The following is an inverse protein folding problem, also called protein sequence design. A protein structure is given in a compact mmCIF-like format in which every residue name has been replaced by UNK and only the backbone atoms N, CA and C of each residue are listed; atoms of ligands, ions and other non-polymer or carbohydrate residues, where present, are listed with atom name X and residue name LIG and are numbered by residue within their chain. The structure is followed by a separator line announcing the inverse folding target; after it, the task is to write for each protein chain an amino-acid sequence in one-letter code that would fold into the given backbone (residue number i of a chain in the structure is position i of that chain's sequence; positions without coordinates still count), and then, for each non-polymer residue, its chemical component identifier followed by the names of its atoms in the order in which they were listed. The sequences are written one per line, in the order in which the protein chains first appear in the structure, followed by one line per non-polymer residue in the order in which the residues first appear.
data_IF_639644441282
#
_entry.id   IF_639644441282
#
_cell.length_a   1.000
_cell.length_b   1.000
_cell.length_c   1.000
_cell.angle_alpha   90.00
_cell.angle_beta   90.00
_cell.angle_gamma   90.00
#
_symmetry.space_group_name_H-M   'P 1'
#
loop_
_entity.id
_entity.type
_entity.pdbx_description
1 polymer ?
#
# COMPACT_ATOMS: atom_id res chain seq x y z
N UNK A 1 9.66 6.69 16.65
CA UNK A 1 8.31 6.34 15.22
C UNK A 1 8.70 5.19 14.47
N UNK A 2 8.03 4.52 13.88
CA UNK A 2 8.30 3.57 13.07
C UNK A 2 9.31 3.78 11.69
N UNK A 3 9.30 5.26 11.43
CA UNK A 3 9.90 5.79 10.04
C UNK A 3 11.40 6.47 10.69
N UNK A 4 11.32 6.60 11.86
CA UNK A 4 12.83 7.14 12.22
C UNK A 4 13.80 6.07 12.77
N UNK A 5 13.21 4.77 12.56
CA UNK A 5 14.14 3.43 13.24
C UNK A 5 15.08 3.55 12.05
N UNK A 6 16.63 2.67 11.79
CA UNK A 6 17.41 2.24 11.76
C UNK A 6 17.31 1.62 10.17
N UNK A 7 16.24 0.90 9.81
CA UNK A 7 15.71 0.39 9.09
C UNK A 7 15.18 1.44 7.58
N UNK A 8 14.75 2.44 8.23
CA UNK A 8 14.70 3.96 7.33
C UNK A 8 15.46 4.84 7.27
N UNK A 9 16.44 5.08 8.56
CA UNK A 9 17.32 5.70 8.26
C UNK A 9 19.23 5.74 8.30
N UNK A 10 19.13 4.32 8.17
CA UNK A 10 20.01 3.70 7.42
C UNK A 10 20.32 2.53 6.84
N UNK A 11 19.06 1.86 6.45
CA UNK A 11 18.81 0.92 5.09
C UNK A 11 19.19 -0.37 6.47
N UNK A 12 19.09 -0.33 7.47
CA UNK A 12 19.37 -1.42 8.24
C UNK A 12 18.16 -2.66 8.55
N UNK A 13 18.15 -3.51 7.21
CA UNK A 13 16.99 -4.12 7.08
C UNK A 13 17.55 -5.79 6.23
N UNK A 14 16.98 -6.83 6.50
CA UNK A 14 17.39 -8.30 6.15
C UNK A 14 16.90 -8.34 4.48
N UNK A 15 15.55 -7.93 4.69
CA UNK A 15 14.64 -8.01 3.37
C UNK A 15 13.95 -6.98 2.98
N UNK A 16 13.74 -6.86 2.12
CA UNK A 16 13.33 -5.64 1.85
C UNK A 16 11.93 -5.37 1.57
N UNK A 17 11.26 -6.22 1.86
CA UNK A 17 9.94 -6.35 2.07
C UNK A 17 9.84 -5.42 3.97
N UNK A 18 10.96 -5.45 4.47
CA UNK A 18 10.91 -4.57 5.72
C UNK A 18 11.13 -3.22 5.81
N UNK A 19 11.37 -2.99 4.83
CA UNK A 19 11.91 -1.43 4.43
C UNK A 19 10.33 -0.88 3.64
N UNK A 20 10.23 -1.70 2.82
CA UNK A 20 9.04 -0.93 1.34
C UNK A 20 7.28 -1.53 1.72
N UNK A 21 7.20 -2.71 2.44
CA UNK A 21 5.82 -2.99 2.79
C UNK A 21 4.90 -1.66 3.63
N UNK A 22 5.77 -1.40 5.01
CA UNK A 22 5.40 -0.13 5.94
C UNK A 22 5.19 1.17 4.93
N UNK A 23 5.70 1.50 4.34
CA UNK A 23 5.81 2.13 3.14
C UNK A 23 4.80 2.39 1.98
N UNK A 24 4.79 1.05 1.31
CA UNK A 24 3.42 1.05 0.04
C UNK A 24 2.26 1.43 1.35
N UNK A 25 1.99 0.62 2.30
CA UNK A 25 0.71 0.34 3.07
C UNK A 25 0.36 1.96 3.70
N UNK A 26 1.65 2.69 4.30
CA UNK A 26 1.10 3.83 4.87
C UNK A 26 0.44 4.94 3.69
N UNK A 27 1.09 4.89 2.46
CA UNK A 27 0.38 5.76 0.91
C UNK A 27 -1.07 4.88 0.48
N UNK A 28 -1.00 3.73 0.54
CA UNK A 28 -1.83 3.31 -0.09
C UNK A 28 -3.13 2.53 0.37
N UNK A 29 -3.53 2.39 2.01
CA UNK A 29 -4.11 1.31 2.39
C UNK A 29 -4.02 0.14 2.07
N UNK A 30 -3.34 -0.32 1.06
CA UNK A 30 -3.46 -1.60 0.46
C UNK A 30 -3.72 -2.51 2.16
N UNK A 31 -4.35 -3.95 1.85
CA UNK A 31 -4.08 -5.13 2.33
C UNK A 31 -2.68 -5.88 2.60
N UNK A 32 -1.88 -6.34 3.44
CA UNK A 32 -0.88 -6.91 3.42
C UNK A 32 -0.74 -7.98 2.42
N UNK A 33 -1.86 -8.95 2.06
CA UNK A 33 -2.00 -9.77 1.32
C UNK A 33 -1.81 -9.19 -0.39
N UNK A 34 -2.78 -8.13 -0.52
CA UNK A 34 -2.91 -7.77 -1.70
C UNK A 34 -1.10 -7.19 -2.10
N UNK A 35 -0.47 -6.39 -1.11
CA UNK A 35 1.05 -5.69 -1.38
C UNK A 35 2.01 -7.44 -1.90
N UNK A 36 1.67 -8.23 -0.62
CA UNK A 36 2.48 -9.65 -0.96
C UNK A 36 2.85 -9.79 -2.26
N UNK A 37 1.95 -9.71 -2.96
CA UNK A 37 1.11 -10.88 -3.92
C UNK A 37 1.57 -9.97 -5.39
N UNK A 38 1.92 -8.72 -5.04
CA UNK A 38 2.16 -7.88 -6.61
C UNK A 38 2.64 -8.24 -7.22
N UNK A 39 2.34 -8.37 -8.38
CA UNK A 39 3.22 -8.49 -9.56
C UNK A 39 4.06 -6.95 -10.12
N UNK A 40 4.99 -7.44 -10.27
CA UNK A 40 5.81 -6.05 -11.26
C UNK A 40 4.90 -4.86 -12.27
N UNK A 41 3.90 -6.31 -12.93
CA UNK A 41 2.99 -5.48 -13.91
C UNK A 41 1.90 -4.66 -13.48
N UNK A 42 1.52 -4.86 -11.95
CA UNK A 42 0.57 -4.41 -11.67
C UNK A 42 0.69 -3.25 -10.54
N UNK A 43 2.27 -2.42 -11.49
CA UNK A 43 2.86 -1.56 -11.19
C UNK A 43 3.12 -0.49 -12.31
N UNK A 44 1.99 0.51 -12.48
CA UNK A 44 2.09 1.02 -13.91
C UNK A 44 2.81 3.03 -13.36
N UNK A 45 3.83 2.76 -13.84
CA UNK A 45 5.09 4.17 -13.21
C UNK A 45 4.77 5.03 -14.73
N UNK A 46 4.48 4.32 -15.56
CA UNK A 46 3.98 5.10 -16.89
C UNK A 46 3.18 6.05 -17.16
N UNK A 47 2.06 5.73 -16.33
CA UNK A 47 1.12 6.87 -16.64
C UNK A 47 0.93 7.50 -15.68
N UNK A 48 -0.39 8.65 -16.16
CA UNK A 48 -0.26 9.82 -15.15
C UNK A 48 -2.17 9.75 -14.81
N UNK A 49 -2.45 9.71 -13.64
CA UNK A 49 -0.93 9.39 -12.40
C UNK A 49 -0.70 7.70 -12.43
N UNK A 50 0.82 7.81 -12.00
CA UNK A 50 1.05 6.79 -11.77
C UNK A 50 -0.11 5.52 -10.72
N UNK A 51 0.02 4.38 -10.94
CA UNK A 51 -0.61 3.53 -10.24
C UNK A 51 -0.28 1.94 -9.78
N UNK A 52 -0.50 1.21 -8.75
CA UNK A 52 -0.83 0.24 -8.66
C UNK A 52 -2.39 -0.54 -8.83
N UNK A 53 -2.45 -1.79 -9.45
CA UNK A 53 -3.66 -2.60 -9.79
C UNK A 53 -3.51 -3.25 -8.93
N UNK A 54 -4.19 -3.47 -8.07
CA UNK A 54 -5.18 -4.81 -7.00
C UNK A 54 -5.92 -5.49 -7.50
N UNK A 55 -5.53 -6.40 -8.43
CA UNK A 55 -6.14 -7.50 -9.14
C UNK A 55 -6.09 -9.04 -8.64
N UNK A 56 -6.44 -9.69 -9.60
CA UNK A 56 -6.31 -11.42 -9.46
C UNK A 56 -5.96 -11.94 -10.71
N UNK A 57 -5.33 -11.18 -11.93
CA UNK A 57 -4.97 -11.58 -13.15
C UNK A 57 -3.55 -12.15 -13.18
N UNK A 58 -2.93 -12.53 -12.46
CA UNK A 58 -1.81 -13.51 -12.28
C UNK A 58 -1.71 -14.55 -11.34
N UNK A 59 -1.04 -15.86 -11.65
CA UNK A 59 -1.29 -16.97 -10.84
C UNK A 59 -0.86 -16.82 -9.48
N UNK A 60 -1.34 -17.43 -8.56
CA UNK A 60 -1.27 -17.02 -6.80
C UNK A 60 -1.81 -15.78 -6.36
N UNK A 61 -2.22 -15.04 -7.14
CA UNK A 61 -2.96 -13.75 -6.96
C UNK A 61 -4.17 -14.53 -6.35
N UNK A 62 -4.76 -13.97 -5.45
CA UNK A 62 -5.84 -13.94 -4.47
C UNK A 62 -7.05 -12.58 -3.85
N UNK A 63 -7.77 -12.19 -4.41
CA UNK A 63 -8.75 -11.15 -3.79
C UNK A 63 -9.70 -11.77 -2.94
N UNK A 64 -9.71 -10.98 -2.11
CA UNK A 64 -10.87 -11.39 -0.99
C UNK A 64 -12.35 -11.11 -1.67
N UNK A 65 -13.03 -9.99 -2.51
CA UNK A 65 -13.79 -10.33 -3.35
C UNK A 65 -14.08 -9.46 -4.22
N UNK A 66 -14.84 -9.26 -5.25
CA UNK A 66 -14.97 -8.54 -6.53
C UNK A 66 -14.80 -7.36 -6.59
N UNK A 67 -15.34 -6.26 -5.43
CA UNK A 67 -15.19 -4.98 -4.99
C UNK A 67 -13.93 -4.83 -4.41
N UNK A 68 -12.78 -5.74 -3.92
CA UNK A 68 -11.16 -5.58 -4.07
C UNK A 68 -10.49 -4.74 -5.00
N UNK A 69 -10.99 -5.34 -6.55
CA UNK A 69 -10.18 -4.96 -7.43
C UNK A 69 -10.74 -3.11 -7.78
N UNK A 70 -9.52 -2.90 -7.94
CA UNK A 70 -9.24 -1.20 -7.42
C UNK A 70 -7.84 -0.77 -8.04
N UNK A 71 -8.32 0.77 -8.74
CA UNK A 71 -6.31 1.03 -9.26
C UNK A 71 -6.39 2.30 -8.07
N UNK A 72 -5.03 2.23 -7.33
CA UNK A 72 -4.15 3.13 -6.51
C UNK A 72 -3.06 3.93 -7.02
N UNK A 73 -3.50 5.27 -7.02
CA UNK A 73 -2.41 5.95 -7.28
C UNK A 73 -1.87 5.95 -6.55
N UNK A 74 -0.29 6.27 -6.72
CA UNK A 74 1.01 6.44 -6.06
C UNK A 74 1.49 7.25 -5.71
N UNK A 75 1.31 7.48 -4.54
CA UNK A 75 1.85 8.89 -3.59
C UNK A 75 3.33 9.21 -3.92
N UNK A 76 3.10 10.19 -4.49
CA UNK A 76 4.63 11.18 -4.78
C UNK A 76 5.16 11.30 -3.74
N UNK A 77 5.17 11.38 -2.54
CA UNK A 77 6.46 11.15 -1.54
C UNK A 77 6.92 9.92 -1.34
N UNK A 78 6.29 9.00 -2.16
CA UNK A 78 6.31 7.45 -2.15
C UNK A 78 7.21 7.57 -3.32
N UNK A 79 6.81 7.81 -4.41
CA UNK A 79 8.11 8.08 -5.94
C UNK A 79 9.48 8.96 -5.30
N UNK A 80 9.16 9.80 -4.10
CA UNK A 80 10.13 10.49 -3.97
C UNK A 80 10.87 9.91 -2.72
N UNK A 81 10.72 8.93 -2.33
CA UNK A 81 11.82 7.82 -1.24
C UNK A 81 12.40 7.08 -1.84
N UNK A 82 12.10 7.01 -3.36
CA UNK A 82 12.79 5.73 -4.51
C UNK A 82 11.80 4.52 -5.32
N UNK A 83 10.56 5.07 -4.35
CA UNK A 83 9.89 3.29 -5.11
C UNK A 83 10.01 3.10 -6.49
N UNK A 84 9.73 3.83 -7.60
CA UNK A 84 9.93 3.72 -8.54
C UNK A 84 11.75 3.10 -9.17
N UNK A 85 12.49 3.74 -8.16
CA UNK A 85 14.00 2.86 -8.26
C UNK A 85 13.83 1.66 -7.92
N UNK A 86 13.39 1.19 -6.89
CA UNK A 86 13.12 -0.30 -6.38
C UNK A 86 11.97 -1.30 -7.25
N UNK A 87 11.61 -0.46 -7.82
CA UNK A 87 10.49 -1.44 -9.01
C UNK A 87 11.11 -1.61 -10.30
N UNK A 88 12.20 -0.85 -10.87
CA UNK A 88 13.16 -0.41 -12.01
C UNK A 88 13.78 -1.92 -11.53
N UNK A 89 14.67 -1.70 -10.55
CA UNK A 89 15.82 -2.80 -9.61
C UNK A 89 15.14 -3.82 -10.44
N UNK A 90 14.32 -4.43 -9.45
CA UNK A 90 13.36 -5.75 -9.69
C UNK A 90 12.95 -6.00 -11.11
N UNK A 91 12.42 -5.10 -11.88
CA UNK A 91 12.65 -5.49 -13.87
C UNK A 91 13.84 -5.69 -14.17
N UNK A 92 14.70 -5.00 -13.90
CA UNK A 92 16.18 -5.38 -14.43
C UNK A 92 16.30 -6.69 -14.06
N UNK A 93 16.90 -7.40 -12.76
CA UNK A 93 17.52 -8.22 -12.32
C UNK A 93 16.09 -9.65 -12.96
N UNK A 94 15.24 -8.99 -13.40
CA UNK A 94 14.38 -10.59 -14.42
C UNK A 94 12.96 -11.01 -13.21
N UNK A 95 13.00 -10.28 -12.04
CA UNK A 95 12.19 -10.26 -10.90
C UNK A 95 10.62 -10.37 -11.73
N UNK A 96 9.73 -11.10 -11.68
CA UNK A 96 8.21 -10.98 -11.25
C UNK A 96 7.48 -10.63 -10.68
N UNK A 97 7.51 -10.57 -9.78
CA UNK A 97 6.84 -10.12 -8.33
C UNK A 97 7.49 -9.32 -7.92
N UNK A 98 7.04 -8.19 -6.94
CA UNK A 98 8.01 -7.62 -6.23
C UNK A 98 8.31 -7.43 -5.10
N UNK A 99 7.96 -8.92 -4.30
CA UNK A 99 8.51 -9.99 -3.67
C UNK A 99 8.53 -11.23 -3.23
N UNK A 100 9.01 -11.44 -4.73
CA UNK A 100 8.03 -12.96 -5.45
C UNK A 100 9.79 -14.27 -4.12
N UNK A 101 10.04 -13.92 -3.46
CA UNK A 101 10.79 -14.35 -2.69
C UNK A 101 10.17 -15.25 -1.37
N UNK A 102 8.72 -14.61 -1.13
CA UNK A 102 7.77 -14.40 0.11
C UNK A 102 7.69 -16.72 -0.34
N UNK A 103 7.61 -17.28 0.71
CA UNK A 103 6.84 -18.06 0.60
C UNK A 103 5.94 -18.47 1.27
N UNK A 104 4.53 -19.19 0.48
CA UNK A 104 3.24 -18.99 1.39
C UNK A 104 2.74 -20.12 2.59
N UNK A 105 2.08 -19.44 3.45
CA UNK A 105 2.29 -20.42 4.72
C UNK A 105 0.52 -20.02 4.93
N UNK A 106 -0.02 -21.39 4.71
CA UNK A 106 -1.24 -21.77 4.39
C UNK A 106 -2.31 -20.43 3.59
N UNK A 107 -1.76 -20.88 2.40
CA UNK A 107 -1.90 -19.96 0.84
C UNK A 107 -1.94 -18.96 0.96
N UNK A 108 -1.16 -17.91 2.04
CA UNK A 108 -1.07 -16.38 2.28
C UNK A 108 0.67 -16.16 1.92
N UNK A 109 0.60 -15.20 1.44
CA UNK A 109 2.25 -14.59 1.75
C UNK A 109 2.51 -13.88 2.71
N UNK A 110 1.43 -13.00 3.14
CA UNK A 110 1.59 -12.25 4.40
C UNK A 110 2.13 -12.68 5.90
N UNK A 111 2.01 -13.71 5.89
CA UNK A 111 2.19 -14.35 7.29
C UNK A 111 3.63 -13.97 7.81
N UNK A 112 4.43 -14.81 7.25
CA UNK A 112 5.64 -13.78 7.30
C UNK A 112 6.46 -12.30 7.85
N UNK A 113 5.58 -11.55 6.82
CA UNK A 113 5.72 -9.91 6.78
C UNK A 113 5.00 -9.79 8.25
N UNK A 114 3.87 -10.44 8.03
CA UNK A 114 3.17 -9.64 9.65
C UNK A 114 3.50 -10.37 10.98
N UNK A 115 4.28 -11.67 11.28
CA UNK A 115 4.88 -11.96 12.63
C UNK A 115 6.21 -10.99 12.21
N UNK A 116 6.95 -10.75 11.13
CA UNK A 116 8.36 -9.74 11.51
C UNK A 116 7.25 -8.26 12.11
N UNK A 117 6.67 -7.82 11.52
CA UNK A 117 5.78 -6.38 11.85
C UNK A 117 5.16 -6.24 13.29
N UNK A 118 5.22 -7.09 13.59
CA UNK A 118 4.46 -7.64 15.16
C UNK A 118 5.47 -7.57 16.64
N UNK A 119 7.10 -8.59 15.67
CA UNK A 119 8.61 -8.20 16.55
C UNK A 119 8.54 -6.79 16.33
N UNK A 120 8.89 -6.68 15.20
CA UNK A 120 9.42 -5.19 15.08
C UNK A 120 9.15 -3.75 16.08
N UNK A 121 7.41 -3.71 15.51
CA UNK A 121 6.99 -2.71 16.65
C UNK A 121 6.94 -2.99 18.03
N UNK A 122 6.60 -3.76 18.49
CA UNK A 122 7.34 -4.35 19.99
C UNK A 122 8.77 -3.73 20.22
N UNK A 123 9.31 -4.19 19.62
CA UNK A 123 11.25 -3.68 19.83
C UNK A 123 11.17 -2.27 19.70
N UNK A 124 10.79 -1.49 19.31
CA UNK A 124 10.04 -0.06 18.92
C UNK A 124 9.43 0.22 20.33
N UNK A 125 9.26 -0.67 21.23
CA UNK A 125 8.53 0.06 22.63
C UNK A 125 6.64 0.13 21.99
N UNK A 126 6.26 0.06 20.98
CA UNK A 126 5.17 0.23 20.37
C UNK A 126 3.91 -1.24 20.80
N UNK A 127 3.76 -1.16 22.12
CA UNK A 127 3.02 -2.49 23.07
C UNK A 127 2.00 -2.69 22.66
N UNK A 128 1.28 -1.29 22.33
CA UNK A 128 -0.51 -1.81 21.75
C UNK A 128 -0.63 -2.56 20.57
N UNK A 129 -1.59 -3.53 21.29
CA UNK A 129 -2.26 -5.05 20.59
C UNK A 129 -3.02 -4.62 19.41
N UNK A 130 -3.58 -3.37 19.54
CA UNK A 130 -4.65 -3.05 18.39
C UNK A 130 -3.68 -2.03 17.60
N UNK A 131 -2.34 -1.90 17.43
CA UNK A 131 -1.22 -1.42 16.26
C UNK A 131 -0.74 -2.40 16.16
N UNK A 132 -1.38 -2.64 14.79
CA UNK A 132 -0.59 -4.19 13.50
C UNK A 132 -0.46 -3.22 12.65
N UNK A 133 -0.25 -4.09 11.26
CA UNK A 133 0.05 -3.70 10.40
C UNK A 133 -1.19 -2.82 9.54
N UNK A 134 -2.28 -3.77 9.94
CA UNK A 134 -3.31 -2.84 9.05
C UNK A 134 -3.83 -1.63 9.91
N UNK A 135 -3.05 -1.13 10.74
CA UNK A 135 -3.15 0.02 11.27
C UNK A 135 -2.93 1.28 10.53
N UNK A 136 -1.68 1.09 9.09
CA UNK A 136 -1.88 1.92 8.79
C UNK A 136 -2.85 2.05 7.14
N UNK A 137 -3.63 0.89 7.26
CA UNK A 137 -5.19 1.07 6.15
C UNK A 137 -6.12 2.14 7.33
N UNK A 138 -6.25 1.68 8.62
CA UNK A 138 -7.12 2.75 9.70
C UNK A 138 -6.67 4.18 9.40
N UNK A 139 -5.62 4.29 9.47
CA UNK A 139 -4.58 5.88 8.79
C UNK A 139 -5.10 6.47 7.50
N UNK A 140 -4.93 5.82 6.73
CA UNK A 140 -5.36 5.86 5.17
C UNK A 140 -7.40 6.04 5.47
N UNK A 141 -8.14 5.42 6.15
CA UNK A 141 -9.33 5.71 5.99
C UNK A 141 -9.56 7.19 7.45
N UNK A 142 -8.53 7.17 8.18
CA UNK A 142 -9.48 8.27 9.32
C UNK A 142 -8.61 9.69 8.43
N UNK A 143 -7.29 9.30 7.72
CA UNK A 143 -6.75 11.54 7.71
C UNK A 143 -7.71 11.87 6.14
N UNK A 144 -7.66 10.98 5.52
CA UNK A 144 -8.82 11.76 4.20
C UNK A 144 -10.41 12.62 4.77
N UNK A 145 -10.90 11.89 5.67
CA UNK A 145 -11.93 11.96 6.54
C UNK A 145 -11.19 13.62 6.86
N UNK A 146 -10.66 13.83 7.78
CA UNK A 146 -9.58 15.22 8.20
C UNK A 146 -9.44 16.27 7.49
N UNK A 147 -9.29 15.50 5.89
CA UNK A 147 -8.51 16.08 4.96
C UNK A 147 -10.31 17.07 3.75
N UNK A 148 -11.35 16.56 4.19
CA UNK A 148 -12.44 16.93 3.83
C UNK A 148 -12.47 15.77 2.26
N UNK A 149 -11.78 14.64 2.38
CA UNK A 149 -12.40 13.76 1.19
C UNK A 149 -13.62 13.33 1.20
N UNK A 150 -14.54 12.51 0.09
CA UNK A 150 -15.94 12.67 -0.09
C UNK A 150 -15.74 10.80 0.26
N UNK A 151 -16.23 10.72 0.76
CA UNK A 151 -16.72 9.27 1.41
C UNK A 151 -16.61 7.74 0.69
N UNK A 152 -17.35 8.38 -0.74
CA UNK A 152 -17.21 7.40 -2.15
C UNK A 152 -15.79 7.44 -2.64
N UNK A 153 -14.83 8.81 -2.43
CA UNK A 153 -13.25 8.60 -3.08
C UNK A 153 -12.52 7.40 -2.15
N UNK A 154 -12.56 7.56 -0.81
CA UNK A 154 -12.13 6.64 0.76
C UNK A 154 -12.65 4.97 0.23
N UNK A 155 -14.18 5.41 -0.53
CA UNK A 155 -14.37 3.45 -0.17
C UNK A 155 -13.66 3.79 -1.68
N UNK A 156 -13.73 3.97 -2.68
CA UNK A 156 -13.01 3.31 -4.13
C UNK A 156 -11.81 2.76 -3.54
N UNK A 157 -10.56 3.76 -2.95
CA UNK A 157 -9.24 3.33 -2.23
C UNK A 157 -8.96 2.47 -1.83
N UNK A 158 -10.31 2.42 -0.98
CA UNK A 158 -9.83 0.74 -0.10
C UNK A 158 -10.82 -0.28 -0.68
N UNK A 159 -11.48 -0.64 -1.98
CA UNK A 159 -12.37 -1.43 -2.14
C UNK A 159 -13.26 -1.67 -1.09
N UNK A 160 -13.88 -0.82 -0.78
CA UNK A 160 -15.31 -0.82 0.18
C UNK A 160 -16.38 -0.71 -0.77
N UNK A 161 -17.56 -1.39 -0.59
CA UNK A 161 -18.87 -1.48 -1.73
C UNK A 161 -19.30 -0.06 -1.29
N UNK A 162 -19.89 1.05 -1.70
CA UNK A 162 -21.05 1.60 -1.80
C UNK A 162 -22.55 0.81 -1.12
N UNK A 163 -22.43 0.89 0.20
CA UNK A 163 -23.36 0.39 0.83
C UNK A 163 -25.02 1.27 0.67
N UNK A 164 -25.17 1.37 -0.44
CA UNK A 164 -26.45 2.02 -0.55
C UNK A 164 -27.14 1.91 -2.33
N UNK A 165 -27.91 0.39 -1.96
CA UNK A 165 -29.16 0.25 -2.88
C UNK A 165 -29.84 1.30 -2.44
N UNK A 166 -30.23 2.32 -3.18
CA UNK A 166 -31.25 2.82 -3.62
C UNK A 166 -31.81 4.18 -5.10
N UNK A 167 -32.37 3.93 -5.99
CA UNK A 167 -32.77 4.42 -7.15
C UNK A 167 -31.97 4.21 -7.92
N UNK A 168 -32.15 3.81 -9.23
CA UNK A 168 -32.52 3.38 -10.55
C UNK A 168 -31.69 4.61 -10.95
N UNK A 169 -30.95 4.49 -12.75
CA UNK A 169 -30.38 5.26 -13.34
C UNK A 169 -29.43 5.79 -13.69
N UNK A 170 -28.05 5.87 -12.40
CA UNK A 170 -26.96 6.15 -12.32
C UNK A 170 -26.05 4.71 -12.17
N UNK A 171 -25.21 4.36 -13.11
CA UNK A 171 -24.56 3.29 -12.77
C UNK A 171 -23.23 3.86 -11.66
N UNK A 172 -22.89 2.51 -10.53
CA UNK A 172 -22.23 3.34 -9.63
C UNK A 172 -20.80 3.22 -10.19
N UNK A 173 -20.38 4.13 -10.65
CA UNK A 173 -18.81 4.53 -11.42
C UNK A 173 -18.17 5.06 -10.25
N UNK A 174 -16.91 4.01 -10.45
CA UNK A 174 -15.76 4.58 -9.60
C UNK A 174 -15.25 5.67 -10.01
N UNK A 175 -14.77 6.70 -8.65
CA UNK A 175 -14.30 7.97 -9.14
C UNK A 175 -13.16 7.66 -10.49
N UNK A 176 -13.01 8.43 -11.27
CA UNK A 176 -11.51 8.53 -12.08
C UNK A 176 -10.59 8.87 -11.20
N UNK A 177 -9.57 7.69 -11.94
CA UNK A 177 -7.95 7.78 -11.07
C UNK A 177 -7.67 8.70 -10.72
N UNK A 178 -8.00 10.01 -11.37
CA UNK A 178 -7.27 11.55 -11.26
C UNK A 178 -8.02 11.98 -10.22
N UNK A 179 -8.74 11.41 -9.39
CA UNK A 179 -9.83 12.15 -8.58
C UNK A 179 -9.54 11.52 -7.38
N UNK A 180 -8.85 10.36 -7.28
CA UNK A 180 -8.42 9.82 -6.11
C UNK A 180 -7.21 10.31 -5.79
N UNK A 181 -6.38 10.83 -7.10
CA UNK A 181 -4.93 10.91 -6.97
C UNK A 181 -4.81 12.08 -6.31
N UNK A 182 -5.81 12.71 -6.56
CA UNK A 182 -6.11 14.76 -6.43
C UNK A 182 -6.06 14.33 -4.66
N UNK A 183 -7.28 13.80 -4.50
CA UNK A 183 -7.72 13.79 -3.38
C UNK A 183 -6.17 12.81 -1.94
N UNK A 184 -5.76 12.00 -2.77
CA UNK A 184 -4.68 11.04 -1.72
C UNK A 184 -3.46 11.97 -1.43
N UNK A 185 -2.83 12.95 -2.72
CA UNK A 185 -1.76 13.95 -2.87
C UNK A 185 -1.94 15.15 -1.74
N UNK A 186 -3.47 15.23 -1.80
CA UNK A 186 -3.98 16.45 0.19
C UNK A 186 -3.29 15.63 1.10
N UNK A 187 -3.11 14.26 1.64
CA UNK A 187 -2.40 13.80 2.72
C UNK A 187 -0.68 14.14 2.26
N UNK A 188 -0.94 14.94 3.79
CA UNK A 188 0.77 14.71 3.53
C UNK A 188 1.51 13.76 5.23
N UNK A 189 2.35 13.00 4.84
CA UNK A 189 3.19 12.05 5.47
C UNK A 189 4.56 12.23 6.05
N UNK A 190 4.69 13.91 5.76
CA UNK A 190 6.35 14.13 6.12
C UNK A 190 6.90 14.14 7.15
N UNK A 191 6.03 14.24 8.50
CA UNK A 191 6.26 14.46 9.78
C UNK A 191 6.87 13.17 10.31
N UNK A 192 5.85 11.80 9.52
CA UNK A 192 6.24 10.76 9.55
C UNK A 192 7.78 10.36 8.73
N UNK A 193 7.54 10.47 7.85
CA UNK A 193 8.83 10.45 6.50
C UNK A 193 9.61 11.05 6.39
N UNK A 194 10.26 12.15 6.86
CA UNK A 194 11.08 13.29 6.75
C UNK A 194 12.71 12.49 6.85
N UNK A 195 12.69 11.56 7.65
CA UNK A 195 14.18 11.12 8.55
C UNK A 195 14.53 10.24 7.35
N UNK A 196 13.68 9.89 6.40
CA UNK A 196 13.34 8.19 5.73
C UNK A 196 14.94 8.45 4.59
N UNK A 197 16.23 8.19 4.67
CA UNK A 197 16.87 7.70 3.27
C UNK A 197 16.82 7.29 2.79
N UNK A 198 16.54 8.25 1.15
CA UNK A 198 15.86 7.55 0.30
C UNK A 198 16.56 6.41 -0.91
N UNK A 199 15.38 5.45 -1.19
CA UNK A 199 16.67 4.12 -1.91
C UNK A 199 17.69 4.91 -2.98
N UNK A 200 18.56 4.22 -2.99
CA UNK A 200 19.63 4.29 -4.02
C UNK A 200 20.17 3.12 -4.88
#
# INVERSE_FOLDING_TARGET
MIFSSTIYTEHKFKKDYQFWLPLIALYSGARLEELCQLHLRDIQLETTPPYIDINDNFDGQHIKNNSSRRKIPIHPELIAVGFDNFVSQKKLCGEKMLFGYLAPQRQQLGHKPSQWFSKYKTRLGINNNKKVFHSFRHTMVDHPKKARARDYEIKSLLGHKNGSITHDIYGSIDPPIDTVSKMLNELSFKKLTSQIKKWS
#
